data_IF_055998937873
#
_entry.id   IF_055998937873
#
_cell.length_a   1.000
_cell.length_b   1.000
_cell.length_c   1.000
_cell.angle_alpha   90.00
_cell.angle_beta   90.00
_cell.angle_gamma   90.00
#
_symmetry.space_group_name_H-M   'P 1'
#
loop_
_entity.id
_entity.type
_entity.pdbx_description
1 polymer ?
#
# COMPACT_ATOMS: atom_id res chain seq x y z
N UNK A 1 25.77 22.59 62.07
CA UNK A 1 26.24 23.07 63.37
C UNK A 1 27.64 24.13 63.58
N UNK A 2 26.54 25.21 63.18
CA UNK A 2 27.78 26.74 63.38
C UNK A 2 28.07 27.03 61.52
N UNK A 3 27.85 27.85 61.37
CA UNK A 3 27.54 29.60 61.46
C UNK A 3 28.14 30.16 60.05
N UNK A 4 27.06 30.94 59.46
CA UNK A 4 26.19 31.97 59.70
C UNK A 4 26.77 33.43 59.64
N UNK A 5 26.23 34.58 58.53
CA UNK A 5 26.38 35.99 58.95
C UNK A 5 27.33 36.12 57.14
N UNK A 6 26.69 37.03 56.21
CA UNK A 6 26.26 38.71 56.17
C UNK A 6 27.34 39.48 56.29
N UNK A 7 27.18 40.64 55.00
CA UNK A 7 26.02 41.34 54.87
C UNK A 7 26.75 42.23 53.79
N UNK A 8 26.33 43.32 53.02
CA UNK A 8 25.83 44.10 52.78
C UNK A 8 25.75 44.70 51.47
N UNK A 9 24.92 45.32 50.35
CA UNK A 9 23.80 46.33 49.95
C UNK A 9 24.71 47.45 49.60
N UNK A 10 24.00 47.97 48.18
CA UNK A 10 23.50 49.18 47.70
C UNK A 10 22.90 48.72 46.10
N UNK A 11 22.26 49.07 46.07
CA UNK A 11 20.80 49.78 45.83
C UNK A 11 20.85 50.64 44.61
N UNK A 12 19.87 50.67 44.27
CA UNK A 12 18.71 51.55 43.55
C UNK A 12 18.05 50.94 42.13
N UNK A 13 16.73 50.34 42.13
CA UNK A 13 15.45 51.15 42.48
C UNK A 13 14.73 51.59 40.70
N UNK A 14 14.37 50.66 40.15
CA UNK A 14 12.48 50.87 40.00
C UNK A 14 12.13 52.03 39.86
N UNK A 15 10.80 51.98 39.20
CA UNK A 15 9.73 51.07 38.19
C UNK A 15 8.96 51.65 37.47
N UNK A 16 7.43 51.52 36.93
CA UNK A 16 6.78 50.91 35.66
C UNK A 16 6.07 52.08 35.32
N UNK A 17 5.37 51.33 34.07
CA UNK A 17 4.62 52.55 34.04
C UNK A 17 3.47 51.22 32.84
N UNK A 18 1.99 51.48 33.38
CA UNK A 18 1.18 50.25 32.73
C UNK A 18 0.43 50.65 31.69
N UNK A 19 -0.50 49.76 30.89
CA UNK A 19 -2.11 49.62 30.17
C UNK A 19 -2.24 50.99 29.17
N UNK A 20 -2.35 50.47 28.03
CA UNK A 20 -3.87 50.46 27.52
C UNK A 20 -4.17 49.69 26.34
N UNK A 21 -5.09 49.00 25.87
CA UNK A 21 -5.96 48.56 25.02
C UNK A 21 -6.01 49.22 23.89
N UNK A 22 -5.28 48.87 22.49
CA UNK A 22 -6.58 49.02 20.81
C UNK A 22 -6.64 48.16 20.02
N UNK A 23 -7.67 47.83 19.76
CA UNK A 23 -7.99 46.83 18.81
C UNK A 23 -7.87 47.54 17.22
N UNK A 24 -6.77 46.33 16.83
CA UNK A 24 -7.18 46.51 15.32
C UNK A 24 -6.71 45.31 14.53
N UNK A 25 -8.00 44.88 13.68
CA UNK A 25 -8.19 43.52 12.79
C UNK A 25 -7.32 44.08 11.86
N UNK A 26 -6.29 43.08 11.51
CA UNK A 26 -6.18 42.91 9.91
C UNK A 26 -6.46 42.01 9.59
N UNK A 27 -7.67 42.07 8.94
CA UNK A 27 -8.05 41.23 7.74
C UNK A 27 -6.98 41.21 6.69
N UNK A 28 -6.18 40.01 6.53
CA UNK A 28 -5.63 39.53 5.17
C UNK A 28 -7.19 39.05 4.38
N UNK A 29 -6.86 39.99 3.67
CA UNK A 29 -8.40 39.33 2.15
C UNK A 29 -7.47 38.12 1.66
N UNK A 30 -7.81 37.18 1.73
CA UNK A 30 -7.49 35.90 0.90
C UNK A 30 -8.14 36.37 -0.38
N UNK A 31 -7.91 36.65 -1.43
CA UNK A 31 -8.51 37.24 -2.80
C UNK A 31 -8.27 35.58 -3.68
N UNK A 32 -9.72 34.97 -3.50
CA UNK A 32 -10.15 33.85 -4.48
C UNK A 32 -9.90 34.51 -5.64
N UNK A 33 -8.61 34.07 -6.47
CA UNK A 33 -8.56 33.81 -7.89
C UNK A 33 -9.57 32.31 -8.37
N UNK A 34 -10.19 32.67 -9.25
CA UNK A 34 -11.05 31.13 -10.15
C UNK A 34 -9.98 30.92 -11.13
N UNK A 35 -9.81 29.63 -10.95
CA UNK A 35 -9.01 29.07 -12.42
C UNK A 35 -10.25 28.97 -13.32
N UNK A 36 -9.94 29.70 -14.50
CA UNK A 36 -10.36 29.44 -15.80
C UNK A 36 -10.50 28.31 -16.39
N UNK A 37 -12.07 27.64 -16.46
CA UNK A 37 -11.96 26.30 -17.33
C UNK A 37 -11.39 26.08 -18.52
N UNK A 38 -10.43 25.54 -18.67
CA UNK A 38 -10.26 24.50 -19.93
C UNK A 38 -11.05 24.28 -20.71
N UNK A 39 -11.43 24.39 -21.87
CA UNK A 39 -12.35 23.94 -23.26
C UNK A 39 -12.21 22.63 -23.72
N UNK A 40 -13.32 21.91 -23.56
CA UNK A 40 -12.72 20.45 -24.04
C UNK A 40 -12.62 20.25 -25.70
N UNK A 41 -11.94 19.55 -26.21
CA UNK A 41 -11.79 19.62 -27.55
C UNK A 41 -13.27 18.94 -28.22
N UNK A 42 -13.11 19.63 -28.99
CA UNK A 42 -14.36 19.28 -30.17
C UNK A 42 -14.96 17.86 -30.34
N UNK A 43 -16.00 17.50 -30.51
CA UNK A 43 -17.04 16.34 -31.13
C UNK A 43 -16.73 16.11 -32.19
N UNK A 44 -15.88 14.89 -33.11
CA UNK A 44 -16.71 14.26 -34.66
C UNK A 44 -17.95 13.87 -33.94
N UNK A 45 -19.20 14.13 -34.35
CA UNK A 45 -20.43 13.29 -34.86
C UNK A 45 -20.93 14.38 -36.34
N UNK A 46 -21.16 13.48 -36.94
CA UNK A 46 -21.59 14.53 -38.40
C UNK A 46 -22.77 13.66 -38.03
N UNK A 47 -24.22 14.53 -38.42
CA UNK A 47 -25.54 14.40 -38.51
C UNK A 47 -25.88 13.36 -39.36
N UNK A 48 -26.83 12.53 -39.42
CA UNK A 48 -27.26 11.91 -40.44
C UNK A 48 -28.57 12.70 -40.79
N UNK A 49 -28.70 12.71 -42.08
CA UNK A 49 -29.93 13.04 -42.55
C UNK A 49 -31.18 12.07 -42.27
N UNK A 50 -32.61 12.78 -42.36
CA UNK A 50 -33.73 12.10 -42.37
C UNK A 50 -34.39 11.90 -44.34
N UNK A 51 -34.51 10.91 -44.69
CA UNK A 51 -35.18 10.29 -45.72
C UNK A 51 -36.56 10.23 -45.54
N UNK A 52 -37.25 10.91 -46.39
CA UNK A 52 -38.67 10.42 -46.63
C UNK A 52 -39.26 9.71 -46.87
N UNK A 53 -40.20 8.86 -46.91
CA UNK A 53 -41.43 8.08 -47.63
C UNK A 53 -41.91 7.87 -48.40
N UNK A 54 -41.26 6.40 -48.97
CA UNK A 54 -42.44 6.23 -50.53
C UNK A 54 -42.88 4.75 -49.98
N UNK A 55 -43.87 4.34 -50.76
CA UNK A 55 -44.70 3.63 -50.75
C UNK A 55 -44.40 2.15 -51.76
N UNK A 56 -45.57 1.14 -50.98
CA UNK A 56 -45.99 0.06 -51.54
C UNK A 56 -45.28 -0.33 -52.74
N UNK A 57 -44.73 -1.93 -53.53
CA UNK A 57 -45.35 -2.73 -54.34
C UNK A 57 -44.70 -3.98 -54.12
N UNK A 58 -45.28 -5.33 -54.53
CA UNK A 58 -45.16 -6.00 -54.41
C UNK A 58 -44.84 -6.84 -56.02
N UNK A 59 -43.80 -7.55 -56.34
CA UNK A 59 -43.42 -8.69 -57.28
C UNK A 59 -42.70 -9.48 -56.88
N UNK A 60 -43.31 -10.97 -56.83
CA UNK A 60 -42.67 -11.92 -56.81
C UNK A 60 -41.81 -12.31 -58.00
N UNK A 61 -40.19 -13.07 -57.72
CA UNK A 61 -39.94 -13.99 -58.55
C UNK A 61 -38.75 -15.04 -57.56
N UNK A 62 -38.83 -16.45 -57.84
CA UNK A 62 -38.25 -17.40 -57.28
C UNK A 62 -36.82 -17.80 -57.92
N UNK A 63 -36.13 -17.77 -57.29
CA UNK A 63 -34.37 -18.22 -57.67
C UNK A 63 -33.75 -19.09 -56.62
N UNK A 64 -33.91 -20.45 -56.78
CA UNK A 64 -33.02 -21.32 -56.42
C UNK A 64 -31.72 -20.67 -56.63
N UNK A 65 -30.97 -20.44 -55.50
CA UNK A 65 -29.32 -20.35 -55.48
C UNK A 65 -28.89 -21.51 -54.19
N UNK A 66 -28.39 -22.52 -54.72
CA UNK A 66 -27.91 -23.70 -53.77
C UNK A 66 -26.24 -22.78 -53.06
N UNK A 67 -26.76 -22.00 -51.82
CA UNK A 67 -25.58 -21.68 -50.98
C UNK A 67 -24.68 -23.12 -50.62
N UNK A 68 -23.93 -23.06 -50.81
CA UNK A 68 -22.52 -24.04 -50.21
C UNK A 68 -22.65 -23.62 -48.99
N UNK A 69 -23.17 -24.73 -48.03
CA UNK A 69 -22.61 -24.70 -46.83
C UNK A 69 -21.17 -25.46 -46.41
N UNK A 70 -19.96 -24.11 -46.57
CA UNK A 70 -19.11 -24.04 -46.24
C UNK A 70 -19.00 -24.58 -44.29
N UNK A 71 -18.56 -26.03 -44.50
CA UNK A 71 -18.45 -26.31 -43.14
C UNK A 71 -17.30 -25.39 -43.32
N UNK A 72 -17.38 -24.76 -42.05
CA UNK A 72 -16.36 -23.85 -41.11
C UNK A 72 -15.76 -25.26 -39.99
N UNK A 73 -15.63 -26.16 -40.91
CA UNK A 73 -14.16 -26.68 -39.84
C UNK A 73 -14.28 -26.22 -38.60
N UNK A 74 -14.74 -26.65 -37.26
CA UNK A 74 -14.41 -26.24 -35.53
C UNK A 74 -13.39 -26.44 -35.22
N UNK A 75 -11.95 -26.69 -36.25
CA UNK A 75 -10.91 -26.87 -35.67
C UNK A 75 -9.94 -26.15 -35.54
N UNK A 76 -10.57 -24.84 -34.69
CA UNK A 76 -8.99 -24.16 -33.66
C UNK A 76 -9.73 -23.58 -32.59
N UNK A 77 -10.45 -24.29 -31.70
CA UNK A 77 -10.61 -23.70 -30.35
C UNK A 77 -8.39 -23.73 -29.91
N UNK A 78 -8.29 -22.57 -29.83
CA UNK A 78 -6.82 -22.75 -28.94
C UNK A 78 -7.41 -23.28 -27.44
N UNK A 79 -6.91 -24.12 -26.92
CA UNK A 79 -6.94 -24.49 -26.06
C UNK A 79 -6.19 -23.48 -25.24
N UNK A 80 -6.68 -22.67 -24.67
CA UNK A 80 -5.81 -21.91 -23.61
C UNK A 80 -5.61 -22.55 -22.39
N UNK A 81 -6.42 -23.34 -22.03
CA UNK A 81 -6.16 -24.82 -20.62
C UNK A 81 -5.87 -23.51 -19.17
N UNK A 82 -6.59 -23.01 -19.31
CA UNK A 82 -6.58 -21.84 -17.66
C UNK A 82 -6.71 -22.04 -16.71
N UNK A 83 -6.89 -23.90 -16.60
CA UNK A 83 -7.12 -24.12 -15.18
C UNK A 83 -5.43 -24.56 -15.25
N UNK A 84 -4.80 -24.88 -16.10
CA UNK A 84 -3.48 -25.95 -16.16
C UNK A 84 -2.18 -24.23 -15.84
N UNK A 85 -2.44 -23.40 -16.05
CA UNK A 85 -1.61 -21.97 -15.70
C UNK A 85 -1.21 -21.83 -14.24
N UNK A 86 -2.11 -22.25 -13.40
CA UNK A 86 -1.11 -21.76 -12.01
C UNK A 86 -1.44 -23.55 -11.30
N UNK A 87 -0.83 -24.15 -10.59
CA UNK A 87 -0.21 -25.04 -9.97
C UNK A 87 0.44 -24.90 -8.16
N UNK A 88 -0.56 -25.09 -7.49
CA UNK A 88 -1.91 -25.83 -7.56
C UNK A 88 -3.07 -24.74 -8.14
N UNK A 89 -4.33 -24.82 -8.60
CA UNK A 89 -5.29 -24.00 -9.15
C UNK A 89 -5.52 -22.83 -8.16
N UNK A 90 -5.89 -22.14 -8.76
CA UNK A 90 -6.05 -20.60 -8.23
C UNK A 90 -7.64 -20.74 -7.10
N UNK A 91 -7.26 -20.63 -5.87
CA UNK A 91 -8.39 -20.48 -4.57
C UNK A 91 -9.84 -19.54 -5.11
N UNK A 92 -10.92 -19.75 -5.86
CA UNK A 92 -11.88 -19.07 -5.38
C UNK A 92 -11.73 -18.10 -4.46
N UNK A 93 -12.31 -16.45 -4.81
CA UNK A 93 -12.11 -15.11 -4.21
C UNK A 93 -12.74 -15.59 -2.99
N UNK A 94 -12.34 -15.11 -1.39
CA UNK A 94 -13.40 -15.51 -0.67
C UNK A 94 -14.62 -14.47 -0.53
N UNK A 95 -15.36 -14.57 0.29
CA UNK A 95 -16.30 -13.37 0.27
C UNK A 95 -15.48 -12.49 1.51
N UNK A 96 -15.34 -11.40 1.68
CA UNK A 96 -14.85 -10.66 2.35
C UNK A 96 -15.63 -10.01 3.32
N UNK A 97 -15.58 -10.39 4.66
CA UNK A 97 -16.53 -9.92 5.96
C UNK A 97 -16.85 -8.53 5.82
N UNK A 98 -16.40 -7.24 4.52
CA UNK A 98 -17.22 -5.96 4.51
C UNK A 98 -16.83 -5.49 3.21
N UNK A 99 -18.14 -4.87 2.28
CA UNK A 99 -17.79 -4.55 1.16
C UNK A 99 -16.83 -3.58 0.92
N UNK A 100 -17.13 -2.67 1.82
CA UNK A 100 -16.46 -0.90 1.71
C UNK A 100 -15.95 -0.55 3.45
N UNK A 101 -14.92 -0.59 3.19
CA UNK A 101 -14.32 0.11 4.26
C UNK A 101 -12.97 1.74 4.23
N UNK A 102 -12.87 2.26 4.78
CA UNK A 102 -11.32 2.81 4.67
C UNK A 102 -10.14 2.66 5.10
N UNK A 103 -8.89 2.79 5.00
CA UNK A 103 -7.87 2.43 4.67
C UNK A 103 -7.30 3.58 5.31
N UNK A 104 -5.89 3.78 5.90
CA UNK A 104 -5.03 5.06 6.31
C UNK A 104 -3.86 4.61 6.15
N UNK A 105 -2.99 5.58 5.18
CA UNK A 105 -1.84 5.36 5.45
C UNK A 105 -0.66 6.19 6.07
N UNK A 106 -0.21 5.68 6.96
CA UNK A 106 0.34 6.61 7.54
C UNK A 106 2.08 6.84 7.00
N UNK A 107 2.10 7.85 6.65
CA UNK A 107 4.05 7.90 5.83
C UNK A 107 4.10 9.47 6.74
N UNK A 108 5.32 8.70 7.95
CA UNK A 108 5.74 9.05 9.21
C UNK A 108 6.88 9.83 8.95
N UNK A 109 7.54 10.58 9.65
CA UNK A 109 9.10 11.01 9.45
C UNK A 109 9.47 10.06 10.84
N UNK A 110 10.29 9.16 10.37
CA UNK A 110 11.20 8.38 11.45
C UNK A 110 12.33 8.80 11.97
N UNK A 111 12.84 9.08 13.28
CA UNK A 111 13.60 9.92 13.94
C UNK A 111 14.89 7.96 14.35
N UNK A 112 15.73 8.75 15.13
CA UNK A 112 16.69 7.68 15.57
C UNK A 112 16.17 7.41 16.88
N UNK A 113 15.28 7.97 17.66
CA UNK A 113 15.20 7.82 18.80
C UNK A 113 13.81 6.97 18.68
N UNK A 114 13.78 5.59 18.78
CA UNK A 114 13.03 4.45 18.85
C UNK A 114 11.74 5.13 20.18
N UNK A 115 11.49 5.24 20.96
CA UNK A 115 10.29 5.76 22.03
C UNK A 115 9.74 6.87 20.97
N UNK A 116 10.91 7.78 20.35
CA UNK A 116 9.69 8.67 20.10
C UNK A 116 9.14 8.56 18.68
N UNK A 117 9.50 7.41 17.76
CA UNK A 117 8.96 7.00 16.61
C UNK A 117 7.58 5.96 17.37
N UNK A 118 7.93 5.31 18.17
CA UNK A 118 6.58 4.51 18.93
C UNK A 118 5.42 5.19 19.32
N UNK A 119 5.76 6.44 19.98
CA UNK A 119 4.94 7.34 20.76
C UNK A 119 4.32 8.02 19.09
N UNK A 120 4.79 8.07 17.88
CA UNK A 120 4.02 8.45 17.09
C UNK A 120 3.65 8.00 16.40
N UNK A 121 4.01 7.04 15.70
CA UNK A 121 3.17 5.67 15.39
C UNK A 121 1.63 5.77 15.91
N UNK A 122 1.88 5.54 17.33
CA UNK A 122 0.52 5.45 17.86
C UNK A 122 -0.19 6.12 17.83
N UNK A 123 0.42 8.02 17.67
CA UNK A 123 -0.91 9.17 17.52
C UNK A 123 -1.13 8.83 16.04
N UNK A 124 -0.28 8.35 15.18
CA UNK A 124 -1.06 8.39 13.62
C UNK A 124 -2.22 7.69 13.47
N UNK A 125 -1.62 6.50 13.71
CA UNK A 125 -3.00 5.13 13.80
C UNK A 125 -4.26 5.82 14.66
N UNK A 126 -4.07 6.19 16.02
CA UNK A 126 -5.30 6.81 16.89
C UNK A 126 -5.90 7.98 15.53
N UNK A 127 -5.07 9.33 14.84
CA UNK A 127 -5.79 10.12 14.20
C UNK A 127 -6.39 9.40 12.68
N UNK A 128 -5.82 8.31 12.17
CA UNK A 128 -6.31 7.87 11.16
C UNK A 128 -7.54 6.95 11.80
N UNK A 129 -8.06 6.13 12.60
CA UNK A 129 -8.69 5.87 12.83
C UNK A 129 -9.97 6.52 13.82
N UNK A 130 -9.52 7.53 14.18
CA UNK A 130 -10.92 8.59 14.47
C UNK A 130 -11.00 9.42 13.15
N UNK A 131 -10.82 9.07 12.36
CA UNK A 131 -11.33 9.88 10.55
C UNK A 131 -11.89 8.60 10.01
N UNK A 132 -12.30 7.24 10.72
CA UNK A 132 -12.91 6.26 10.55
C UNK A 132 -12.28 4.81 9.46
N UNK A 133 -10.64 5.32 9.47
CA UNK A 133 -9.92 3.92 8.93
C UNK A 133 -10.33 2.87 10.01
N UNK A 134 -10.35 1.55 8.91
CA UNK A 134 -10.73 0.39 9.98
C UNK A 134 -9.68 -0.42 9.47
N UNK A 135 -8.94 -0.25 8.51
CA UNK A 135 -7.51 -1.05 8.36
C UNK A 135 -6.31 0.35 8.62
N UNK A 136 -5.14 0.18 9.17
CA UNK A 136 -3.74 1.49 9.01
C UNK A 136 -2.78 0.38 8.48
N UNK A 137 -2.24 0.79 7.34
CA UNK A 137 -0.62 0.55 6.89
C UNK A 137 0.29 1.75 7.50
N UNK A 138 1.12 1.06 8.42
CA UNK A 138 2.16 1.56 8.38
C UNK A 138 4.00 1.19 7.69
N UNK A 139 4.46 2.50 7.65
CA UNK A 139 5.53 2.48 6.39
C UNK A 139 6.85 1.34 7.42
N UNK A 140 8.03 0.60 6.10
CA UNK A 140 9.01 -0.29 6.25
C UNK A 140 10.03 0.58 7.32
N UNK A 141 10.48 -0.24 8.38
CA UNK A 141 11.14 0.19 9.29
C UNK A 141 10.86 1.44 9.90
N UNK A 142 9.73 1.66 10.39
CA UNK A 142 9.27 2.96 10.85
C UNK A 142 9.49 3.23 12.20
N UNK A 143 10.38 1.96 13.15
CA UNK A 143 10.83 2.42 14.86
C UNK A 143 12.17 2.60 14.53
N UNK A 144 13.16 2.76 13.52
CA UNK A 144 14.30 3.26 14.01
C UNK A 144 14.79 3.57 12.41
N UNK A 145 16.34 4.16 12.12
CA UNK A 145 16.90 4.50 10.96
C UNK A 145 16.74 3.24 10.11
N UNK A 146 16.73 3.28 8.49
CA UNK A 146 17.05 2.25 7.57
C UNK A 146 18.70 2.35 7.12
N UNK A 147 19.21 1.14 8.21
CA UNK A 147 20.68 1.51 7.70
C UNK A 147 21.10 0.02 8.26
N UNK A 148 22.20 -0.71 8.12
CA UNK A 148 22.73 -1.94 8.50
C UNK A 148 23.27 -1.81 9.47
N UNK A 149 24.10 -0.88 10.17
CA UNK A 149 24.49 -0.44 11.27
C UNK A 149 23.56 -0.38 12.63
N UNK A 150 22.63 -0.35 11.99
CA UNK A 150 21.00 0.43 12.92
C UNK A 150 20.34 -0.96 13.05
N UNK A 151 19.89 -1.66 11.99
CA UNK A 151 19.32 -2.94 12.00
C UNK A 151 19.51 -3.79 13.87
N UNK A 152 20.64 -4.18 14.05
CA UNK A 152 21.30 -5.08 15.46
C UNK A 152 21.07 -3.97 16.53
N UNK A 153 20.95 -2.87 16.74
CA UNK A 153 20.38 -2.05 17.62
C UNK A 153 18.96 -1.49 17.85
N UNK A 154 18.33 -1.62 16.60
CA UNK A 154 16.95 -1.60 17.04
C UNK A 154 15.99 -2.83 16.96
N UNK A 155 16.55 -3.82 16.50
CA UNK A 155 15.92 -5.06 16.19
C UNK A 155 15.50 -5.69 17.48
N UNK A 156 13.94 -5.80 17.93
CA UNK A 156 13.11 -6.52 18.84
C UNK A 156 12.96 -7.75 18.91
N UNK A 157 13.15 -8.50 19.54
CA UNK A 157 12.33 -10.43 19.95
C UNK A 157 10.86 -9.63 19.92
N UNK A 158 10.51 -10.04 18.31
CA UNK A 158 8.54 -10.26 18.42
C UNK A 158 8.25 -11.80 18.98
N UNK A 159 8.67 -12.58 19.46
CA UNK A 159 8.36 -13.95 20.14
C UNK A 159 8.44 -13.70 21.76
N UNK A 160 9.33 -12.36 22.10
CA UNK A 160 9.38 -12.97 23.09
C UNK A 160 8.27 -11.80 23.91
N UNK A 161 8.09 -10.78 22.93
CA UNK A 161 6.80 -10.12 23.44
C UNK A 161 7.04 -9.01 24.78
N UNK A 162 6.22 -8.05 25.07
CA UNK A 162 6.36 -7.41 25.76
C UNK A 162 7.24 -6.21 25.91
N UNK A 163 8.36 -6.35 26.98
CA UNK A 163 9.34 -4.78 26.50
C UNK A 163 10.21 -5.65 25.31
N UNK A 164 10.46 -6.69 25.06
CA UNK A 164 11.78 -7.32 24.47
C UNK A 164 10.92 -6.91 22.87
N UNK A 165 9.74 -6.55 22.69
CA UNK A 165 9.09 -5.92 21.10
C UNK A 165 7.80 -4.98 21.53
N UNK A 166 8.60 -3.66 22.17
CA UNK A 166 7.47 -2.84 22.63
C UNK A 166 6.90 -2.14 21.32
N UNK A 167 7.51 -2.08 19.73
CA UNK A 167 6.87 -1.54 18.79
C UNK A 167 5.40 -2.42 18.63
N UNK A 168 5.35 -3.93 18.93
CA UNK A 168 4.98 -4.82 18.84
C UNK A 168 3.50 -5.07 19.92
N UNK A 169 3.92 -4.75 20.98
CA UNK A 169 3.13 -4.09 21.73
C UNK A 169 2.16 -3.01 21.70
N UNK A 170 2.72 -2.03 21.35
CA UNK A 170 2.13 -0.75 21.65
C UNK A 170 0.82 -1.73 19.49
N UNK A 171 1.00 -1.85 18.79
CA UNK A 171 0.50 -2.35 17.69
C UNK A 171 -0.78 -2.86 18.42
N UNK A 172 -0.57 -4.05 19.01
CA UNK A 172 -1.23 -5.14 19.60
C UNK A 172 -2.47 -4.07 20.50
N UNK A 173 -2.03 -3.41 21.36
CA UNK A 173 -2.89 -2.89 22.45
C UNK A 173 -3.72 -2.15 21.33
N UNK A 174 -3.25 -0.95 20.70
CA UNK A 174 -4.15 -0.16 19.72
C UNK A 174 -4.95 -0.30 18.68
N UNK A 175 -4.73 -1.61 18.18
CA UNK A 175 -5.65 -2.09 17.33
C UNK A 175 -6.82 -2.83 17.96
N UNK A 176 -6.86 -3.01 19.57
CA UNK A 176 -7.42 -4.07 20.59
C UNK A 176 -8.50 -2.49 20.97
N UNK A 177 -7.30 -1.64 20.97
CA UNK A 177 -8.54 -0.44 21.67
C UNK A 177 -9.64 0.22 20.58
N UNK A 178 -9.16 0.48 19.30
CA UNK A 178 -9.66 1.14 18.51
C UNK A 178 -10.37 0.45 17.57
N UNK A 179 -10.55 -1.09 17.99
CA UNK A 179 -11.34 -2.27 17.30
C UNK A 179 -10.64 -2.11 15.60
N UNK A 180 -9.36 -1.62 15.16
CA UNK A 180 -9.30 -1.51 13.58
C UNK A 180 -8.01 -2.66 13.73
N UNK A 181 -7.59 -3.15 12.36
CA UNK A 181 -6.80 -4.11 11.84
C UNK A 181 -5.64 -3.06 11.39
N UNK A 182 -4.40 -3.55 11.75
CA UNK A 182 -3.10 -3.01 11.49
C UNK A 182 -1.85 -3.70 10.65
N UNK A 183 -1.84 -3.18 9.70
CA UNK A 183 -0.49 -3.72 8.97
C UNK A 183 0.75 -3.05 9.66
N UNK A 184 1.36 -3.44 10.65
CA UNK A 184 2.22 -3.28 11.00
C UNK A 184 3.40 -2.32 10.75
N UNK A 185 3.32 -1.99 9.19
CA UNK A 185 4.56 -1.40 8.86
C UNK A 185 5.60 -3.19 8.38
N UNK A 186 6.98 -2.49 9.08
CA UNK A 186 7.73 -3.14 9.22
C UNK A 186 9.07 -2.72 10.50
N UNK A 187 9.61 -3.45 11.18
CA UNK A 187 10.56 -3.24 11.71
C UNK A 187 12.28 -4.02 11.93
N UNK A 188 13.13 -4.10 12.51
CA UNK A 188 13.98 -5.21 12.89
C UNK A 188 13.55 -6.10 13.37
N UNK A 189 13.19 -7.29 13.45
CA UNK A 189 13.33 -8.63 14.29
C UNK A 189 14.34 -9.19 14.36
N UNK A 190 14.96 -9.47 15.88
CA UNK A 190 15.54 -10.81 16.14
C UNK A 190 15.37 -11.62 16.67
N UNK A 191 16.21 -12.86 15.90
CA UNK A 191 15.24 -14.44 16.05
C UNK A 191 16.51 -14.97 16.35
N UNK A 192 16.84 -15.47 17.82
CA UNK A 192 18.51 -16.17 17.70
C UNK A 192 19.31 -15.18 17.79
N UNK A 193 20.37 -15.76 16.67
CA UNK A 193 21.64 -15.14 16.24
C UNK A 193 21.34 -14.24 14.91
N UNK A 194 19.69 -14.20 14.11
CA UNK A 194 19.46 -13.85 12.76
C UNK A 194 18.60 -12.94 13.00
N UNK A 195 18.72 -11.51 12.15
CA UNK A 195 18.13 -10.31 12.17
C UNK A 195 17.03 -10.35 10.43
N UNK A 196 15.73 -9.98 11.13
CA UNK A 196 15.24 -9.57 9.64
C UNK A 196 14.01 -8.51 9.97
N UNK A 197 14.05 -8.38 8.39
CA UNK A 197 13.04 -7.04 8.23
C UNK A 197 12.00 -7.61 7.93
N UNK A 198 10.80 -7.42 8.91
CA UNK A 198 9.44 -7.78 9.56
C UNK A 198 7.98 -6.86 9.93
N UNK A 199 6.88 -7.47 9.15
CA UNK A 199 5.75 -7.12 9.04
C UNK A 199 5.38 -7.59 10.01
N UNK A 200 4.32 -7.21 10.89
CA UNK A 200 3.34 -8.13 11.73
C UNK A 200 2.02 -7.59 11.26
N UNK A 201 0.88 -8.23 11.16
CA UNK A 201 -0.73 -7.41 11.12
C UNK A 201 -1.49 -8.20 12.59
N UNK A 202 -2.18 -7.04 13.24
CA UNK A 202 -2.52 -7.00 14.23
C UNK A 202 -4.28 -7.41 13.87
N UNK A 203 -5.08 -7.96 14.75
CA UNK A 203 -6.64 -8.32 14.41
C UNK A 203 -7.31 -7.29 14.89
N UNK A 204 -8.70 -7.08 14.77
CA UNK A 204 -9.60 -6.32 15.84
C UNK A 204 -9.36 -6.67 17.22
N UNK A 205 -9.02 -7.56 17.62
CA UNK A 205 -9.22 -8.17 19.01
C UNK A 205 -7.32 -7.68 19.86
N UNK A 206 -6.94 -7.20 19.06
CA UNK A 206 -4.98 -7.14 19.15
C UNK A 206 -4.40 -8.32 19.40
N UNK A 207 -4.95 -9.37 18.76
CA UNK A 207 -3.66 -10.68 18.42
C UNK A 207 -3.24 -10.46 17.16
N UNK A 208 -1.84 -10.67 17.25
CA UNK A 208 -1.08 -11.15 15.92
C UNK A 208 -1.35 -12.48 15.06
N UNK A 209 -2.06 -11.75 13.90
CA UNK A 209 -2.44 -12.22 13.09
C UNK A 209 -1.76 -13.52 11.96
N UNK A 210 -0.54 -12.00 11.67
CA UNK A 210 0.68 -12.96 11.00
C UNK A 210 1.73 -12.09 11.18
N UNK A 211 2.76 -13.16 10.63
CA UNK A 211 4.15 -12.30 10.86
C UNK A 211 4.77 -12.54 9.59
N UNK A 212 5.15 -11.41 8.30
CA UNK A 212 5.27 -11.66 7.14
C UNK A 212 7.32 -10.92 7.13
N UNK A 213 8.57 -12.17 6.90
CA UNK A 213 9.61 -11.55 6.64
C UNK A 213 9.62 -11.31 5.26
N UNK A 214 10.83 -10.02 5.13
CA UNK A 214 10.88 -9.55 3.85
C UNK A 214 11.46 -10.66 3.09
N UNK A 215 10.89 -11.24 1.92
CA UNK A 215 11.40 -12.32 1.37
C UNK A 215 12.94 -12.02 -0.23
N UNK A 216 12.45 -10.72 -0.58
CA UNK A 216 13.74 -10.14 -1.33
C UNK A 216 14.42 -9.24 -0.86
N UNK A 217 15.44 -9.34 -0.66
CA UNK A 217 16.10 -8.48 0.76
C UNK A 217 17.17 -7.22 -0.84
N UNK A 218 17.03 -6.14 -0.29
CA UNK A 218 17.37 -5.26 -1.35
C UNK A 218 18.52 -4.79 -1.27
N UNK A 219 19.39 -6.12 -2.23
CA UNK A 219 20.72 -5.90 -2.79
C UNK A 219 21.19 -5.53 -3.91
N UNK A 220 21.29 -4.02 -4.26
CA UNK A 220 21.58 -3.46 -5.09
C UNK A 220 22.78 -2.32 -5.60
N UNK A 221 23.53 -2.15 -6.67
CA UNK A 221 24.47 -1.49 -6.40
C UNK A 221 24.22 -0.68 -8.30
N UNK A 222 23.77 0.67 -7.93
CA UNK A 222 23.49 1.80 -8.85
C UNK A 222 25.00 2.49 -8.55
N UNK A 223 26.29 2.50 -9.60
CA UNK A 223 27.23 3.36 -9.50
C UNK A 223 27.01 4.70 -9.74
N UNK A 224 27.72 5.37 -8.37
CA UNK A 224 27.17 7.07 -8.71
C UNK A 224 26.22 7.48 -8.39
N UNK A 225 24.96 6.58 -7.32
CA UNK A 225 23.87 6.98 -7.06
C UNK A 225 23.52 6.37 -5.64
N UNK A 226 23.60 5.36 -5.49
CA UNK A 226 22.95 4.49 -4.78
C UNK A 226 23.92 2.92 -4.58
N UNK A 227 24.35 2.26 -3.54
CA UNK A 227 24.53 1.08 -3.26
C UNK A 227 24.19 0.60 -1.41
N UNK A 228 23.00 -0.53 -1.77
CA UNK A 228 22.80 -0.75 -0.38
C UNK A 228 22.62 -2.53 -0.55
N UNK A 229 23.27 -3.27 0.56
CA UNK A 229 23.44 -4.54 0.38
C UNK A 229 22.93 -4.79 2.07
N UNK A 230 21.25 -4.73 1.88
CA UNK A 230 20.83 -5.31 3.03
C UNK A 230 20.70 -7.02 3.70
N UNK A 231 20.98 -8.10 2.85
CA UNK A 231 21.88 -8.79 3.22
C UNK A 231 22.77 -8.84 3.79
N UNK A 232 23.63 -7.72 4.38
CA UNK A 232 25.30 -8.31 4.85
C UNK A 232 24.66 -8.18 6.65
N UNK A 233 23.45 -8.13 6.57
CA UNK A 233 23.01 -7.70 8.06
C UNK A 233 21.52 -8.51 8.22
N UNK A 234 20.69 -8.41 7.29
CA UNK A 234 19.21 -8.75 7.53
C UNK A 234 19.60 -10.16 6.89
N UNK A 235 18.20 -11.56 7.05
CA UNK A 235 18.08 -12.84 6.69
C UNK A 235 16.63 -12.71 5.64
N UNK A 236 16.62 -12.98 4.66
CA UNK A 236 15.56 -13.33 3.80
C UNK A 236 14.38 -14.09 4.63
N UNK A 237 13.19 -13.82 4.58
CA UNK A 237 12.23 -14.28 4.81
C UNK A 237 11.72 -16.01 3.68
N UNK A 238 10.97 -16.78 4.19
CA UNK A 238 10.87 -17.99 3.74
C UNK A 238 9.42 -18.57 3.19
N UNK A 239 8.68 -17.42 3.16
CA UNK A 239 7.44 -18.10 3.38
C UNK A 239 6.47 -16.44 2.81
N UNK A 240 5.19 -16.62 1.32
CA UNK A 240 4.80 -15.86 1.33
C UNK A 240 3.81 -15.87 2.55
N UNK A 241 3.24 -14.65 2.44
CA UNK A 241 2.25 -14.02 3.53
C UNK A 241 0.91 -13.33 3.63
N UNK A 242 -0.17 -14.42 3.51
CA UNK A 242 -1.32 -14.22 3.30
C UNK A 242 -1.96 -13.94 4.55
N UNK A 243 -3.26 -13.47 5.08
CA UNK A 243 -3.67 -13.51 6.48
C UNK A 243 -5.46 -13.09 6.17
N UNK A 244 -6.11 -13.85 6.48
CA UNK A 244 -7.66 -13.30 6.66
C UNK A 244 -7.86 -12.46 7.89
N UNK A 245 -8.40 -11.67 8.05
CA UNK A 245 -8.61 -10.09 8.72
C UNK A 245 -9.84 -9.64 8.64
N UNK A 246 -10.60 -8.90 9.38
CA UNK A 246 -11.87 -8.07 9.14
C UNK A 246 -12.03 -7.25 8.23
N UNK A 247 -11.28 -6.82 7.18
CA UNK A 247 -11.60 -5.92 6.47
C UNK A 247 -11.44 -7.37 5.06
N UNK A 248 -10.95 -8.49 5.39
CA UNK A 248 -10.75 -9.33 4.19
C UNK A 248 -9.44 -9.83 3.87
N UNK A 249 -9.13 -10.25 2.89
CA UNK A 249 -7.53 -11.46 2.99
C UNK A 249 -7.12 -10.87 2.27
N UNK A 250 -5.59 -10.44 2.78
CA UNK A 250 -4.67 -9.35 2.27
C UNK A 250 -3.22 -10.23 2.42
N UNK A 251 -2.61 -10.20 1.10
CA UNK A 251 -1.10 -10.12 0.77
C UNK A 251 -0.12 -9.15 1.57
N UNK A 252 1.00 -9.55 2.08
CA UNK A 252 1.94 -8.69 2.78
C UNK A 252 3.45 -9.36 1.97
N UNK A 253 3.42 -7.87 1.25
CA UNK A 253 5.04 -7.89 1.10
C UNK A 253 5.51 -6.21 1.80
N UNK A 254 7.41 -6.36 1.32
CA UNK A 254 8.15 -5.70 2.05
C UNK A 254 8.73 -4.77 0.96
N UNK A 255 8.85 -3.31 0.70
CA UNK A 255 9.74 -3.03 -0.13
C UNK A 255 9.85 -3.18 -1.72
N UNK A 256 11.24 -4.15 -1.64
CA UNK A 256 11.81 -4.85 -2.94
C UNK A 256 10.75 -5.89 -3.38
N UNK A 257 10.15 -6.60 -2.11
CA UNK A 257 9.21 -7.99 -2.68
C UNK A 257 8.03 -7.18 -3.95
N UNK A 258 7.96 -6.15 -3.97
CA UNK A 258 7.27 -5.25 -5.08
C UNK A 258 7.95 -5.49 -6.60
N UNK A 259 8.92 -5.46 -6.21
CA UNK A 259 9.77 -5.81 -8.33
C UNK A 259 9.47 -7.46 -8.44
N UNK A 260 9.00 -8.66 -7.83
CA UNK A 260 8.61 -9.46 -7.99
C UNK A 260 7.08 -10.27 -8.33
N UNK A 261 6.88 -9.92 -9.48
CA UNK A 261 5.55 -9.81 -10.31
C UNK A 261 4.89 -11.16 -9.28
N UNK A 262 5.99 -12.32 -9.61
CA UNK A 262 5.59 -13.99 -9.17
C UNK A 262 4.79 -13.96 -7.37
N UNK A 263 5.49 -13.20 -6.69
CA UNK A 263 4.92 -13.00 -5.74
C UNK A 263 3.30 -12.35 -5.13
N UNK A 264 3.19 -11.58 -5.89
CA UNK A 264 2.22 -10.95 -6.73
C UNK A 264 0.84 -11.61 -6.83
N UNK A 265 1.63 -12.52 -8.01
CA UNK A 265 0.79 -13.73 -8.74
C UNK A 265 0.02 -14.76 -7.70
N UNK A 266 0.86 -15.28 -7.39
CA UNK A 266 0.37 -16.39 -5.98
C UNK A 266 -0.77 -15.51 -5.03
N UNK A 267 0.04 -14.20 -4.45
CA UNK A 267 -1.33 -13.86 -3.61
C UNK A 267 -3.02 -13.76 -4.20
N UNK A 268 -2.87 -13.25 -4.90
CA UNK A 268 -3.76 -13.11 -6.74
C UNK A 268 -4.19 -14.18 -6.56
N UNK A 269 -3.74 -15.65 -6.74
CA UNK A 269 -3.93 -16.85 -6.50
C UNK A 269 -4.41 -17.55 -5.43
N UNK A 270 -3.72 -16.77 -4.58
CA UNK A 270 -4.48 -17.40 -2.94
C UNK A 270 -5.83 -16.90 -2.56
N UNK A 271 -6.03 -15.95 -3.47
CA UNK A 271 -7.40 -14.99 -2.76
C UNK A 271 -7.57 -13.77 -2.42
N UNK A 272 -6.11 -13.38 -2.54
CA UNK A 272 -6.28 -11.84 -1.93
C UNK A 272 -7.09 -10.70 -2.63
N UNK A 273 -7.30 -10.31 -1.89
CA UNK A 273 -8.21 -8.76 -2.44
C UNK A 273 -7.39 -7.60 -2.35
N UNK A 274 -6.47 -7.22 -1.22
CA UNK A 274 -5.54 -6.22 -1.37
C UNK A 274 -4.09 -6.85 -1.28
N UNK A 275 -3.40 -5.91 -1.38
CA UNK A 275 -1.43 -6.24 -1.27
C UNK A 275 -1.26 -5.31 -0.34
N UNK A 276 -0.54 -5.56 0.57
CA UNK A 276 0.05 -4.43 1.48
C UNK A 276 1.52 -4.37 1.78
N UNK A 277 1.98 -3.28 1.03
CA UNK A 277 3.33 -3.21 1.03
C UNK A 277 3.93 -2.22 1.74
N UNK A 278 4.66 -2.10 2.73
CA UNK A 278 5.39 -0.74 3.28
C UNK A 278 6.55 -0.98 2.62
N UNK A 279 7.42 0.17 2.39
CA UNK A 279 8.60 -0.10 1.66
C UNK A 279 8.76 1.35 1.48
N UNK A 280 10.38 1.59 1.69
CA UNK A 280 11.46 2.59 1.51
C UNK A 280 11.84 2.89 0.23
N UNK A 281 11.34 3.25 -1.04
CA UNK A 281 12.07 3.37 -2.28
C UNK A 281 13.11 4.64 -2.01
N UNK A 282 13.99 4.78 -2.44
CA UNK A 282 14.93 5.72 -2.34
C UNK A 282 14.58 6.76 -3.80
N UNK A 283 15.41 8.02 -3.84
CA UNK A 283 15.16 9.22 -4.75
C UNK A 283 15.82 8.61 -6.10
N UNK A 284 16.50 7.66 -6.46
CA UNK A 284 16.80 6.95 -7.57
C UNK A 284 15.78 5.97 -8.41
N UNK A 285 15.65 5.55 -7.63
CA UNK A 285 14.44 4.04 -7.73
C UNK A 285 12.75 4.86 -7.73
N UNK A 286 12.76 5.22 -6.68
CA UNK A 286 11.41 5.94 -6.59
C UNK A 286 10.58 6.82 -7.60
N UNK A 287 11.24 7.99 -7.93
CA UNK A 287 10.75 8.94 -8.96
C UNK A 287 10.17 7.93 -10.52
N UNK A 288 10.93 6.40 -11.09
CA UNK A 288 10.62 5.93 -11.85
C UNK A 288 9.75 4.50 -11.90
N UNK A 289 9.88 4.23 -10.58
CA UNK A 289 9.40 2.43 -10.42
C UNK A 289 8.24 2.81 -8.90
N UNK A 290 8.45 3.42 -8.01
CA UNK A 290 7.65 3.55 -7.23
C UNK A 290 6.15 3.77 -7.73
N UNK A 291 5.64 4.16 -8.34
CA UNK A 291 4.40 4.46 -8.95
C UNK A 291 3.84 3.09 -10.17
N UNK A 292 4.80 2.79 -10.65
CA UNK A 292 4.66 1.82 -12.03
C UNK A 292 4.71 0.97 -11.13
N UNK A 293 5.65 0.13 -10.09
CA UNK A 293 5.16 -1.20 -10.59
C UNK A 293 3.92 -1.65 -9.32
N UNK A 294 3.29 -0.42 -8.15
CA UNK A 294 2.12 -0.61 -7.76
C UNK A 294 1.08 -1.08 -8.70
N UNK A 295 0.64 0.04 -9.53
CA UNK A 295 0.02 -0.05 -10.93
C UNK A 295 -0.06 -0.82 -11.42
N UNK A 296 1.13 -1.91 -12.12
CA UNK A 296 1.30 -3.38 -12.62
C UNK A 296 0.40 -4.36 -11.53
N UNK A 297 1.32 -4.24 -9.98
CA UNK A 297 0.19 -5.69 -9.39
C UNK A 297 -0.48 -5.02 -9.19
N UNK A 298 -1.53 -4.07 -9.15
CA UNK A 298 -2.97 -4.13 -8.79
C UNK A 298 -3.77 -4.70 -10.23
N UNK A 299 -3.33 -3.61 -11.69
CA UNK A 299 -3.70 -4.14 -12.61
C UNK A 299 -3.84 -5.91 -12.90
N UNK A 300 -2.85 -6.57 -13.24
CA UNK A 300 -2.08 -7.77 -13.44
C UNK A 300 -3.49 -8.58 -12.87
N UNK A 301 -2.99 -8.53 -11.12
CA UNK A 301 -3.44 -9.17 -10.35
C UNK A 301 -5.01 -8.70 -9.84
N UNK A 302 -6.06 -8.26 -10.50
CA UNK A 302 -7.33 -7.51 -10.60
C UNK A 302 -7.60 -7.25 -8.87
N UNK A 303 -6.88 -6.56 -8.12
CA UNK A 303 -6.68 -7.02 -6.80
C UNK A 303 -6.34 -4.96 -6.63
N UNK A 304 -6.41 -4.68 -5.05
CA UNK A 304 -6.05 -3.43 -4.49
C UNK A 304 -4.61 -3.70 -4.28
N UNK A 305 -3.82 -2.70 -4.21
CA UNK A 305 -2.66 -2.36 -4.07
C UNK A 305 -2.29 -1.40 -3.22
N UNK A 306 -2.02 -1.33 -1.46
CA UNK A 306 -1.58 -0.10 -0.81
C UNK A 306 -0.10 -0.18 -0.55
N UNK A 307 0.60 1.31 -0.67
CA UNK A 307 2.08 0.96 -0.37
C UNK A 307 2.24 2.26 0.56
N UNK A 308 3.11 2.27 1.74
CA UNK A 308 3.04 3.26 2.66
C UNK A 308 4.62 3.18 2.64
N UNK A 309 5.09 4.67 3.09
CA UNK A 309 6.59 4.41 2.71
C UNK A 309 6.72 5.70 3.97
N UNK A 310 8.18 5.88 4.55
CA UNK A 310 8.64 6.59 5.81
C UNK A 310 8.17 8.48 4.71
N UNK A 311 8.30 9.29 5.25
CA UNK A 311 8.45 10.65 4.53
C UNK A 311 10.08 10.62 4.56
N UNK A 312 10.18 11.63 3.45
CA UNK A 312 11.45 12.22 3.21
C UNK A 312 12.24 12.63 4.08
N UNK A 313 13.05 12.29 4.68
CA UNK A 313 14.36 13.21 5.67
C UNK A 313 15.37 13.56 4.24
N UNK A 314 15.66 14.64 4.10
CA UNK A 314 16.76 15.06 3.24
C UNK A 314 18.68 14.73 4.57
N UNK A 315 18.17 14.51 6.00
CA UNK A 315 19.41 14.52 6.27
C UNK A 315 19.91 12.91 7.20
N UNK A 316 18.49 12.05 6.39
CA UNK A 316 19.01 10.89 7.06
C UNK A 316 19.91 9.96 5.86
N UNK A 317 20.98 8.71 6.22
CA UNK A 317 21.70 8.24 5.21
C UNK A 317 21.16 7.08 4.48
N UNK A 318 19.73 7.18 4.61
CA UNK A 318 18.50 7.05 3.60
C UNK A 318 17.48 7.48 2.98
N UNK A 319 17.59 7.96 2.12
CA UNK A 319 16.57 9.40 1.67
C UNK A 319 15.31 8.80 0.80
N UNK A 320 14.50 8.55 1.83
CA UNK A 320 13.34 8.04 1.08
C UNK A 320 12.22 8.78 0.29
N UNK A 321 11.54 7.94 -0.49
CA UNK A 321 11.04 8.68 -1.51
C UNK A 321 9.70 9.37 -0.70
N UNK A 322 8.82 9.09 -0.02
CA UNK A 322 7.61 9.26 0.58
C UNK A 322 6.33 8.39 -0.78
N UNK A 323 5.55 9.31 -0.98
CA UNK A 323 4.33 9.08 -1.85
C UNK A 323 3.49 7.72 -1.65
N UNK A 324 3.60 7.60 -0.36
CA UNK A 324 2.55 6.53 -0.05
C UNK A 324 0.80 6.49 -0.48
N UNK A 325 0.60 5.25 -1.29
CA UNK A 325 -0.56 5.42 -2.02
C UNK A 325 -1.30 4.40 -1.87
N UNK A 326 -2.75 4.23 -2.34
CA UNK A 326 -3.77 3.18 -2.74
C UNK A 326 -3.84 3.32 -4.12
N UNK A 327 -4.07 2.11 -4.62
CA UNK A 327 -3.89 2.00 -6.14
C UNK A 327 -5.38 0.99 -6.31
N UNK A 328 -6.67 1.35 -7.26
CA UNK A 328 -7.72 0.53 -7.42
C UNK A 328 -7.37 -1.01 -8.16
N UNK A 329 -8.23 -1.64 -8.43
CA UNK A 329 -7.93 -2.96 -8.93
C UNK A 329 -7.81 -2.92 -11.05
N UNK A 330 -8.19 -1.21 -11.39
CA UNK A 330 -8.19 -1.26 -12.78
C UNK A 330 -6.25 -0.65 -13.18
N UNK A 331 -5.95 -0.72 -11.93
CA UNK A 331 -4.33 -0.08 -11.70
C UNK A 331 -4.68 1.77 -11.51
N UNK A 332 -5.98 2.65 -11.56
CA UNK A 332 -5.86 3.83 -11.09
C UNK A 332 -5.46 3.88 -9.83
N UNK A 333 -4.77 5.37 -9.81
CA UNK A 333 -4.27 5.75 -8.12
C UNK A 333 -5.65 6.50 -7.79
N UNK A 334 -6.08 6.08 -6.23
CA UNK A 334 -7.43 6.24 -5.93
C UNK A 334 -6.90 7.54 -4.76
N UNK A 335 -5.37 7.25 -3.78
CA UNK A 335 -5.25 8.07 -3.17
C UNK A 335 -3.33 8.51 -3.00
N UNK A 336 -2.53 9.60 -2.80
CA UNK A 336 -1.18 9.19 -2.97
C UNK A 336 -1.18 10.65 -2.20
N UNK A 337 0.55 10.39 -1.10
CA UNK A 337 0.68 11.64 -0.55
C UNK A 337 1.88 11.83 -1.51
N UNK A 338 2.34 13.44 -0.85
CA UNK A 338 3.46 13.80 -1.16
C UNK A 338 5.16 13.10 -0.74
N UNK A 339 5.81 14.07 -0.49
CA UNK A 339 7.09 13.76 0.02
C UNK A 339 7.04 14.06 1.90
N UNK A 340 6.04 14.54 2.07
CA UNK A 340 6.29 15.18 3.49
C UNK A 340 4.79 13.93 4.54
N UNK A 341 5.52 14.00 5.73
CA UNK A 341 4.50 13.18 6.75
C UNK A 341 2.94 13.93 6.56
N UNK A 342 2.42 12.73 6.51
CA UNK A 342 1.11 12.95 6.02
C UNK A 342 0.13 11.36 5.90
N UNK A 343 -1.13 11.70 6.83
CA UNK A 343 -1.50 10.65 6.58
C UNK A 343 -2.88 10.90 6.10
N UNK A 344 -3.23 9.61 5.02
CA UNK A 344 -4.49 9.12 3.95
C UNK A 344 -5.19 8.62 4.01
N UNK A 345 -6.44 8.99 3.91
CA UNK A 345 -7.79 7.89 4.37
C UNK A 345 -8.61 7.86 3.45
N UNK A 346 -8.32 6.56 2.87
CA UNK A 346 -8.98 6.29 1.53
C UNK A 346 -10.15 4.84 1.16
N UNK A 347 -11.34 4.79 0.82
CA UNK A 347 -12.02 4.02 0.66
C UNK A 347 -12.02 3.01 -0.33
N UNK A 348 -11.72 2.09 0.24
CA UNK A 348 -11.66 0.34 -0.42
C UNK A 348 -13.24 -0.38 -0.60
N UNK A 349 -13.35 -0.60 -1.97
CA UNK A 349 -14.77 -0.93 -2.52
C UNK A 349 -14.59 -2.49 -2.76
N UNK A 350 -14.70 -3.92 -2.38
CA UNK A 350 -14.08 -4.70 -3.14
C UNK A 350 -15.58 -4.98 -4.43
N UNK A 351 -16.59 -4.54 -4.14
CA UNK A 351 -17.34 -4.63 -5.28
C UNK A 351 -16.72 -4.13 -7.04
N UNK A 352 -15.99 -3.28 -6.96
CA UNK A 352 -14.79 -3.18 -7.77
C UNK A 352 -13.96 -4.07 -8.16
N UNK A 353 -13.77 -5.09 -7.32
CA UNK A 353 -13.00 -6.36 -7.58
C UNK A 353 -13.89 -7.43 -8.65
N UNK A 354 -14.64 -7.11 -8.48
CA UNK A 354 -16.27 -8.61 -9.14
C UNK A 354 -16.18 -7.87 -10.34
N UNK A 355 -16.06 -6.11 -10.63
CA UNK A 355 -16.68 -5.79 -11.55
C UNK A 355 -15.75 -6.01 -12.89
N UNK A 356 -14.19 -5.70 -11.91
CA UNK A 356 -13.00 -5.90 -13.00
C UNK A 356 -12.69 -7.16 -13.38
N UNK A 357 -13.12 -8.46 -12.75
CA UNK A 357 -12.57 -9.32 -13.19
C UNK A 357 -13.60 -10.36 -14.31
N UNK A 358 -15.12 -9.39 -13.90
CA UNK A 358 -15.88 -9.70 -14.89
C UNK A 358 -15.65 -9.16 -16.56
N UNK A 359 -15.82 -8.38 -16.30
CA UNK A 359 -15.05 -6.57 -17.44
C UNK A 359 -13.89 -7.37 -18.44
N UNK A 360 -12.69 -7.49 -17.64
CA UNK A 360 -11.86 -8.37 -18.22
C UNK A 360 -11.39 -9.97 -17.55
N UNK A 361 -12.07 -10.73 -17.97
CA UNK A 361 -11.76 -11.99 -17.58
C UNK A 361 -10.22 -12.65 -17.93
N UNK A 362 -9.28 -12.09 -17.52
CA UNK A 362 -7.54 -12.34 -17.27
C UNK A 362 -7.65 -13.74 -16.97
N UNK A 363 -8.18 -14.45 -16.28
CA UNK A 363 -8.39 -16.12 -15.60
C UNK A 363 -8.39 -16.76 -16.49
N UNK A 364 -9.69 -16.44 -17.20
CA UNK A 364 -10.56 -17.41 -18.48
C UNK A 364 -9.36 -17.74 -19.50
N UNK A 365 -8.23 -16.73 -20.10
CA UNK A 365 -7.46 -16.51 -21.03
C UNK A 365 -6.51 -16.68 -20.96
N UNK A 366 -5.82 -17.20 -19.48
CA UNK A 366 -4.07 -17.55 -19.33
C UNK A 366 -4.25 -19.25 -20.25
N UNK A 367 -2.65 -18.49 -20.60
CA UNK A 367 -2.16 -20.09 -21.33
C UNK A 367 -1.35 -21.14 -20.66
N UNK A 368 -2.21 -21.57 -19.62
CA UNK A 368 -2.14 -22.91 -19.04
C UNK A 368 -1.24 -23.94 -20.36
N UNK A 369 -1.50 -24.14 -21.11
CA UNK A 369 -0.81 -25.27 -22.28
C UNK A 369 0.88 -24.40 -22.70
N UNK A 370 1.01 -23.33 -22.29
CA UNK A 370 2.01 -22.47 -22.79
C UNK A 370 2.88 -22.24 -21.36
N UNK A 371 2.68 -21.76 -20.06
CA UNK A 371 3.00 -21.60 -18.87
C UNK A 371 2.46 -22.03 -18.02
N UNK A 372 3.16 -22.21 -16.78
CA UNK A 372 2.64 -22.13 -15.46
C UNK A 372 3.24 -21.06 -14.57
N UNK A 373 2.47 -20.90 -13.62
CA UNK A 373 3.10 -20.13 -11.96
C UNK A 373 2.68 -21.64 -11.37
N UNK A 374 3.84 -22.01 -10.72
CA UNK A 374 4.01 -22.92 -9.67
C UNK A 374 4.57 -22.03 -8.07
N UNK A 375 3.60 -22.41 -7.39
CA UNK A 375 3.36 -22.29 -5.79
C UNK A 375 4.01 -23.30 -5.27
N UNK A 376 5.39 -23.37 -5.08
CA UNK A 376 6.24 -24.32 -4.34
C UNK A 376 5.40 -25.36 -2.93
N UNK A 377 5.46 -23.94 -2.33
CA UNK A 377 4.75 -24.35 -0.96
C UNK A 377 3.93 -24.25 -0.55
N UNK A 378 2.89 -24.41 -1.66
CA UNK A 378 1.08 -24.77 -1.37
C UNK A 378 0.90 -26.12 -2.27
N UNK A 379 2.33 -26.55 -2.90
CA UNK A 379 1.89 -27.69 -3.64
C UNK A 379 2.89 -28.63 -2.68
N UNK A 380 3.64 -28.69 -1.69
CA UNK A 380 4.14 -29.42 -1.08
C UNK A 380 3.32 -28.92 0.39
N UNK A 381 1.84 -28.56 0.33
CA UNK A 381 1.03 -29.24 1.58
C UNK A 381 0.22 -29.60 1.68
N UNK A 382 -0.40 -29.95 -0.40
CA UNK A 382 -1.30 -30.75 -0.23
C UNK A 382 -0.67 -31.94 -0.63
#
# INVERSE_FOLDING_TARGET
>A
MKAALSTLISSKNLPPHHCASSSSSSLSRSIWLHPKPLSPPSSFLAPIAPAKSLSSSSIGLSRSSKIHTANFSSTMASAYKPEAARVPPALPLPTPPVTKFKIGLCQLAVTADKERNIAHARKAIEDAAAKGAQLVLLPEIWNGPYSNDSFPVYAEDIDAGGDASPSTAMLSEVSQRLKITIVGGSIAERSGDRLYNTSCVFGTDGRLLAKHRKIHLFDIDIPGKITFIESKTLTAGQTPTIVDTEVGRIGIGICYDIRFQELAMIYGARGAHLICYPGAFNMTTGPLHWELLQRARAADNQLYVATCSPARDAGAGYVAWGHSTLVGPFGEVLATTEHEETIIIAEVDYSLLELRRTNLPLLKQRRGDLYQLVDVQRLDSQ
#
